data_IF_839720821870
#
_entry.id   IF_839720821870
#
_cell.length_a   1.000
_cell.length_b   1.000
_cell.length_c   1.000
_cell.angle_alpha   90.00
_cell.angle_beta   90.00
_cell.angle_gamma   90.00
#
_symmetry.space_group_name_H-M   'P 1'
#
loop_
_entity.id
_entity.type
_entity.pdbx_description
1 polymer ?
#
# COMPACT_ATOMS: atom_id res chain seq x y z
N UNK A 1 -37.13 29.58 -18.73
CA UNK A 1 -35.72 29.01 -18.90
C UNK A 1 -35.34 27.81 -18.36
N UNK A 2 -35.46 26.63 -18.80
CA UNK A 2 -35.08 25.27 -18.42
C UNK A 2 -33.92 25.03 -17.79
N UNK A 3 -33.42 24.71 -16.45
CA UNK A 3 -32.53 24.61 -15.67
C UNK A 3 -32.56 23.11 -16.06
N UNK A 4 -30.92 22.32 -16.62
CA UNK A 4 -30.34 21.63 -16.95
C UNK A 4 -29.48 21.29 -15.86
N UNK A 5 -29.36 19.96 -14.71
CA UNK A 5 -29.51 19.14 -14.00
C UNK A 5 -28.65 18.65 -14.65
N UNK A 6 -27.19 18.80 -14.82
CA UNK A 6 -26.24 18.07 -14.97
C UNK A 6 -25.70 17.39 -14.47
N UNK A 7 -26.04 16.53 -13.88
CA UNK A 7 -25.23 15.32 -13.16
C UNK A 7 -24.37 14.44 -13.38
N UNK A 8 -22.92 14.97 -12.32
CA UNK A 8 -21.83 14.51 -12.80
C UNK A 8 -21.82 13.54 -12.50
N UNK A 9 -21.33 12.55 -13.33
CA UNK A 9 -20.69 10.90 -12.58
C UNK A 9 -19.16 10.87 -11.81
N UNK A 10 -19.26 11.89 -11.12
CA UNK A 10 -17.85 11.69 -10.01
C UNK A 10 -18.39 10.70 -8.95
N UNK A 11 -17.50 10.41 -8.23
CA UNK A 11 -17.28 9.37 -6.98
C UNK A 11 -18.61 10.45 -5.87
N UNK A 12 -19.22 9.88 -5.57
CA UNK A 12 -20.64 10.62 -4.69
C UNK A 12 -20.65 10.07 -3.12
N UNK A 13 -19.59 9.68 -2.51
CA UNK A 13 -19.41 8.92 -1.24
C UNK A 13 -18.49 10.14 -0.60
N UNK A 14 -18.34 9.77 0.67
CA UNK A 14 -17.49 11.04 1.73
C UNK A 14 -16.52 11.14 1.15
N UNK A 15 -15.67 12.42 1.87
CA UNK A 15 -14.29 12.18 1.05
C UNK A 15 -13.50 11.50 1.63
N UNK A 16 -11.78 11.40 1.79
CA UNK A 16 -11.65 10.59 2.56
C UNK A 16 -10.86 10.90 3.47
N UNK A 17 -10.75 12.23 3.97
CA UNK A 17 -10.27 12.91 5.24
C UNK A 17 -11.63 12.67 6.19
N UNK A 18 -12.86 12.31 5.74
CA UNK A 18 -13.73 11.94 6.80
C UNK A 18 -14.35 10.53 7.10
N UNK A 19 -13.94 9.86 6.50
CA UNK A 19 -14.23 8.34 6.30
C UNK A 19 -12.48 7.73 6.87
N UNK A 20 -11.15 7.85 7.18
CA UNK A 20 -10.14 7.66 7.22
C UNK A 20 -10.19 7.14 8.75
N UNK A 21 -10.76 7.47 9.62
CA UNK A 21 -10.62 6.78 10.61
C UNK A 21 -11.83 5.91 11.36
N UNK A 22 -12.44 5.56 10.09
CA UNK A 22 -13.29 4.73 10.25
C UNK A 22 -12.96 3.14 9.17
N UNK A 23 -12.12 3.56 8.66
CA UNK A 23 -11.61 2.36 7.59
C UNK A 23 -10.59 1.50 8.63
N UNK A 24 -11.27 0.10 8.42
CA UNK A 24 -11.02 -0.73 9.70
C UNK A 24 -8.78 -0.88 9.54
N UNK A 25 -8.72 -1.40 10.68
CA UNK A 25 -7.22 -1.31 11.06
C UNK A 25 -6.77 -2.62 9.73
N UNK A 26 -5.89 -2.79 9.17
CA UNK A 26 -5.61 -3.97 8.49
C UNK A 26 -4.97 -5.07 9.37
N UNK A 27 -6.13 -6.01 9.08
CA UNK A 27 -5.47 -7.64 9.73
C UNK A 27 -3.91 -8.04 9.71
N UNK A 28 -3.12 -8.29 10.19
CA UNK A 28 -2.48 -9.08 10.10
C UNK A 28 -1.76 -9.91 9.19
N UNK A 29 -3.26 -10.82 9.49
CA UNK A 29 -3.19 -12.17 8.48
C UNK A 29 -3.71 -11.88 7.14
N UNK A 30 -4.26 -11.17 6.67
CA UNK A 30 -4.46 -10.27 5.44
C UNK A 30 -3.71 -9.06 4.69
N UNK A 31 -3.59 -8.95 3.72
CA UNK A 31 -3.24 -7.79 2.85
C UNK A 31 -4.45 -7.06 2.26
N UNK A 32 -4.11 -6.05 2.05
CA UNK A 32 -4.89 -4.98 1.93
C UNK A 32 -4.44 -4.19 -0.17
N UNK A 33 -5.79 -4.34 -0.46
CA UNK A 33 -5.27 -3.79 -1.96
C UNK A 33 -6.47 -2.25 -1.97
N UNK A 34 -5.57 -1.15 -1.96
CA UNK A 34 -6.85 0.11 -2.58
C UNK A 34 -6.69 -0.25 -3.88
N UNK A 35 -8.00 0.23 -4.40
CA UNK A 35 -8.03 0.55 -5.73
C UNK A 35 -8.87 1.87 -5.81
N UNK A 36 -8.04 3.38 -6.39
CA UNK A 36 -8.12 4.14 -6.71
C UNK A 36 -8.48 4.95 -8.54
N UNK A 37 -8.89 6.09 -8.59
CA UNK A 37 -8.84 6.57 -10.16
C UNK A 37 -8.81 8.29 -9.97
N UNK A 38 -8.40 8.97 -10.29
CA UNK A 38 -8.02 10.62 -9.97
C UNK A 38 -9.47 10.95 -10.49
N UNK A 39 -9.52 12.49 -9.65
CA UNK A 39 -10.69 13.01 -10.29
C UNK A 39 -10.70 14.50 -11.65
N UNK A 40 -10.52 13.38 -12.42
CA UNK A 40 -10.25 13.54 -13.73
C UNK A 40 -11.61 13.63 -14.81
N UNK A 41 -12.55 15.22 -15.25
CA UNK A 41 -13.63 14.94 -16.18
C UNK A 41 -13.21 14.19 -17.56
N UNK A 42 -12.00 13.69 -18.14
CA UNK A 42 -12.07 12.70 -19.34
C UNK A 42 -11.84 11.63 -18.49
N UNK A 43 -12.95 10.75 -19.83
CA UNK A 43 -13.43 9.77 -19.37
C UNK A 43 -14.37 9.58 -18.14
N UNK A 44 -15.20 10.28 -17.60
CA UNK A 44 -15.95 10.09 -16.58
C UNK A 44 -17.15 9.42 -16.92
N UNK A 45 -17.76 9.07 -18.48
CA UNK A 45 -18.49 8.17 -18.74
C UNK A 45 -18.18 6.69 -18.69
N UNK A 46 -16.75 6.78 -18.61
CA UNK A 46 -16.66 5.13 -18.59
C UNK A 46 -15.92 4.93 -17.52
N UNK A 47 -16.66 3.96 -16.79
CA UNK A 47 -16.69 3.42 -15.39
C UNK A 47 -16.48 2.03 -15.17
N UNK A 48 -15.57 1.28 -15.70
CA UNK A 48 -15.94 -0.64 -15.51
C UNK A 48 -15.96 -0.98 -14.42
N UNK A 49 -16.38 -1.99 -14.42
CA UNK A 49 -15.65 -3.02 -13.04
C UNK A 49 -14.43 -3.44 -12.79
N UNK A 50 -13.66 -3.44 -12.04
CA UNK A 50 -12.22 -4.12 -11.44
C UNK A 50 -12.59 -5.39 -11.27
N UNK A 51 -11.96 -6.39 -11.71
CA UNK A 51 -12.04 -7.27 -11.44
C UNK A 51 -10.82 -8.10 -10.53
N UNK A 52 -10.65 -8.75 -9.34
CA UNK A 52 -9.51 -9.31 -8.66
C UNK A 52 -9.52 -11.12 -8.93
N UNK A 53 -8.43 -11.18 -9.39
CA UNK A 53 -8.91 -13.00 -9.78
C UNK A 53 -10.14 -13.40 -10.49
N UNK A 54 -10.57 -12.69 -11.40
CA UNK A 54 -11.88 -12.87 -12.15
C UNK A 54 -13.30 -12.43 -11.80
N UNK A 55 -13.49 -11.99 -10.13
CA UNK A 55 -14.15 -11.68 -9.48
C UNK A 55 -14.50 -10.13 -8.93
N UNK A 56 -15.39 -9.57 -9.56
CA UNK A 56 -15.80 -7.95 -9.36
C UNK A 56 -15.43 -7.89 -7.91
N UNK A 57 -14.58 -6.54 -7.44
CA UNK A 57 -14.39 -6.36 -6.11
C UNK A 57 -15.04 -4.82 -5.85
N UNK A 58 -14.87 -4.05 -7.26
CA UNK A 58 -15.62 -2.77 -7.29
C UNK A 58 -15.71 -2.06 -8.67
N UNK A 59 -16.28 -0.47 -8.72
CA UNK A 59 -16.17 -0.10 -10.03
C UNK A 59 -15.05 1.11 -10.30
N UNK A 60 -13.95 1.49 -11.24
CA UNK A 60 -13.57 2.49 -11.51
C UNK A 60 -14.32 3.88 -11.98
N UNK A 61 -14.56 4.43 -10.64
CA UNK A 61 -15.16 5.64 -10.86
C UNK A 61 -14.64 6.50 -10.19
N UNK A 62 -14.57 7.78 -11.49
CA UNK A 62 -13.69 9.24 -11.33
C UNK A 62 -13.94 9.38 -10.37
N UNK A 63 -12.36 9.60 -9.42
CA UNK A 63 -12.27 10.84 -7.90
C UNK A 63 -12.75 9.88 -7.11
N UNK A 64 -13.09 8.64 -6.94
CA UNK A 64 -13.47 7.47 -6.27
C UNK A 64 -11.85 6.49 -6.10
N UNK A 65 -12.34 6.04 -4.77
CA UNK A 65 -11.19 5.12 -4.30
C UNK A 65 -12.18 3.76 -3.32
N UNK A 66 -11.65 2.20 -2.92
CA UNK A 66 -12.19 1.74 -2.31
C UNK A 66 -10.75 0.50 -2.25
N UNK A 67 -11.28 -0.13 -1.45
CA UNK A 67 -11.06 -1.29 -0.77
C UNK A 67 -10.92 -2.54 -0.65
N UNK A 68 -10.20 -3.93 -0.93
CA UNK A 68 -10.75 -4.87 -0.26
C UNK A 68 -9.58 -5.38 0.67
N UNK A 69 -9.99 -6.61 1.69
CA UNK A 69 -9.11 -6.84 2.10
C UNK A 69 -8.58 -8.72 1.74
N UNK A 70 -8.08 -9.19 1.39
CA UNK A 70 -7.57 -10.58 0.94
C UNK A 70 -6.85 -11.71 1.46
N UNK A 71 -6.34 -12.94 1.46
CA UNK A 71 -5.21 -13.45 2.28
C UNK A 71 -4.05 -13.21 1.39
N UNK A 72 -2.87 -13.61 1.89
CA UNK A 72 -1.80 -13.38 1.08
C UNK A 72 -1.25 -14.41 -0.04
N UNK A 73 -0.97 -13.99 -0.91
CA UNK A 73 -0.77 -14.73 -2.09
C UNK A 73 -0.92 -13.66 -3.77
N UNK A 74 -1.08 -14.03 -4.87
CA UNK A 74 -0.96 -13.34 -6.28
C UNK A 74 -1.87 -13.28 -6.82
N UNK A 75 -2.19 -12.05 -7.13
CA UNK A 75 -3.55 -11.58 -7.31
C UNK A 75 -3.27 -10.96 -8.76
N UNK A 76 -3.86 -10.81 -10.08
CA UNK A 76 -4.49 -10.49 -10.96
C UNK A 76 -5.20 -9.17 -10.95
N UNK A 77 -5.33 -8.47 -11.12
CA UNK A 77 -6.30 -6.87 -11.23
C UNK A 77 -6.38 -7.00 -13.16
N UNK A 78 -7.90 -7.20 -13.29
CA UNK A 78 -8.60 -7.06 -14.53
C UNK A 78 -9.26 -5.62 -14.49
N UNK A 79 -9.46 -4.48 -15.88
CA UNK A 79 -10.31 -3.33 -15.79
C UNK A 79 -10.69 -4.20 -17.15
N UNK A 80 -12.19 -4.17 -17.81
CA UNK A 80 -12.64 -4.73 -19.24
C UNK A 80 -13.23 -3.44 -19.69
N UNK A 81 -12.90 -3.14 -20.52
CA UNK A 81 -13.59 -2.01 -21.27
C UNK A 81 -13.44 -2.39 -22.88
N UNK A 82 -12.90 -1.67 -23.98
CA UNK A 82 -12.79 -2.63 -25.41
C UNK A 82 -11.52 -3.70 -25.37
N UNK A 83 -10.49 -3.09 -24.66
CA UNK A 83 -9.74 -4.55 -24.41
C UNK A 83 -9.63 -4.63 -22.77
N UNK A 84 -9.35 -5.68 -23.16
CA UNK A 84 -8.43 -6.33 -21.03
C UNK A 84 -7.61 -5.95 -20.99
N UNK A 85 -7.13 -5.14 -19.68
CA UNK A 85 -6.06 -4.40 -19.07
C UNK A 85 -5.53 -5.07 -17.99
N UNK A 86 -4.86 -5.65 -18.08
CA UNK A 86 -4.00 -6.50 -16.46
C UNK A 86 -2.92 -6.45 -15.90
N UNK A 87 -2.95 -6.63 -14.88
CA UNK A 87 -1.63 -6.39 -13.80
C UNK A 87 -1.25 -7.37 -12.70
N UNK A 88 -0.49 -7.79 -12.67
CA UNK A 88 -0.33 -9.30 -11.43
C UNK A 88 0.42 -9.24 -10.40
N UNK A 89 0.34 -8.65 -9.12
CA UNK A 89 1.18 -8.77 -8.18
C UNK A 89 1.28 -9.54 -6.86
N UNK A 90 2.09 -9.60 -6.06
CA UNK A 90 1.80 -10.43 -5.07
C UNK A 90 1.59 -9.27 -4.06
N UNK A 91 0.41 -10.12 -2.66
CA UNK A 91 0.39 -9.73 -1.19
C UNK A 91 0.65 -10.40 -0.42
N UNK A 92 1.26 -9.53 0.59
CA UNK A 92 2.09 -10.48 1.94
C UNK A 92 0.89 -10.10 2.91
N UNK A 93 1.02 -10.83 4.10
CA UNK A 93 0.26 -10.50 5.42
C UNK A 93 0.73 -8.98 5.37
N UNK A 94 -0.29 -8.23 5.98
CA UNK A 94 -0.07 -6.91 6.44
C UNK A 94 0.28 -5.98 5.32
N UNK A 95 0.33 -6.55 4.33
CA UNK A 95 0.59 -5.80 3.15
C UNK A 95 0.20 -4.56 2.40
N UNK A 96 -0.20 -3.49 2.17
CA UNK A 96 -0.68 -2.69 1.52
C UNK A 96 -0.36 -2.22 0.51
N UNK A 97 -0.99 -2.63 -0.75
CA UNK A 97 -1.39 -2.42 -1.91
C UNK A 97 -2.07 -1.09 -2.77
N UNK A 98 -1.63 -0.51 -3.78
CA UNK A 98 -2.54 0.67 -4.28
C UNK A 98 -2.44 0.18 -5.92
N UNK A 99 -3.40 -0.18 -6.33
CA UNK A 99 -4.35 -0.20 -7.46
C UNK A 99 -4.44 1.18 -8.34
N UNK A 100 -3.92 1.80 -9.09
CA UNK A 100 -4.44 3.24 -10.20
C UNK A 100 -5.10 2.96 -11.18
N UNK A 101 -5.95 3.13 -11.72
CA UNK A 101 -7.06 3.19 -12.53
C UNK A 101 -6.47 4.36 -13.44
N UNK A 102 -5.76 4.47 -14.85
CA UNK A 102 -6.00 5.41 -15.37
C UNK A 102 -6.80 5.79 -16.82
N UNK A 103 -7.76 6.59 -17.03
CA UNK A 103 -8.10 6.23 -18.94
C UNK A 103 -6.92 6.42 -19.62
N UNK A 104 -6.62 6.16 -20.99
CA UNK A 104 -6.13 6.07 -22.26
C UNK A 104 -7.43 6.35 -23.32
N UNK A 105 -6.91 6.98 -24.25
CA UNK A 105 -7.73 7.32 -25.58
C UNK A 105 -7.77 5.57 -26.34
N UNK A 106 -9.06 5.03 -26.62
CA UNK A 106 -9.21 3.97 -27.61
C UNK A 106 -9.90 4.39 -28.92
N UNK A 107 -10.22 3.34 -29.71
CA UNK A 107 -10.62 3.89 -31.30
C UNK A 107 -12.00 4.03 -31.08
N UNK A 108 -12.42 4.00 -30.35
CA UNK A 108 -14.39 4.06 -30.31
C UNK A 108 -14.41 4.33 -28.74
N UNK A 109 -13.90 3.51 -27.49
CA UNK A 109 -13.85 4.04 -26.09
C UNK A 109 -13.53 3.93 -25.83
N UNK A 110 -12.56 4.78 -24.54
CA UNK A 110 -11.82 5.21 -23.79
C UNK A 110 -11.04 3.93 -23.44
N UNK A 111 -9.82 3.25 -22.71
CA UNK A 111 -9.43 2.05 -21.74
C UNK A 111 -9.07 2.32 -20.49
N UNK A 112 -9.54 1.66 -19.83
CA UNK A 112 -8.83 1.78 -18.47
C UNK A 112 -7.70 0.95 -18.03
N UNK A 113 -6.68 1.96 -17.82
CA UNK A 113 -5.42 0.54 -17.56
C UNK A 113 -5.04 0.16 -15.53
N UNK A 114 -5.31 -0.62 -15.38
CA UNK A 114 -4.70 -0.50 -14.02
C UNK A 114 -3.04 -0.49 -13.50
N UNK A 115 -2.77 0.00 -12.81
CA UNK A 115 -1.43 0.17 -12.66
C UNK A 115 -0.52 0.36 -10.77
N UNK A 116 0.29 -0.88 -10.52
CA UNK A 116 0.61 -0.66 -9.25
C UNK A 116 1.38 0.45 -9.19
N UNK A 117 1.41 1.22 -8.42
CA UNK A 117 1.72 2.61 -7.35
C UNK A 117 2.34 2.55 -6.30
N UNK A 118 3.30 3.37 -5.49
CA UNK A 118 4.00 3.46 -4.04
C UNK A 118 3.00 4.23 -3.58
N UNK A 119 3.35 3.71 -2.12
CA UNK A 119 2.22 4.24 -1.42
C UNK A 119 2.50 5.86 -1.15
N UNK A 120 3.45 6.29 -1.55
CA UNK A 120 3.74 7.85 -1.23
C UNK A 120 3.05 8.45 -1.90
N UNK A 121 2.94 8.08 -3.50
CA UNK A 121 2.01 8.74 -4.14
C UNK A 121 0.07 8.32 -4.14
N UNK A 122 -0.09 7.01 -4.04
CA UNK A 122 -1.66 6.64 -3.73
C UNK A 122 -1.73 7.52 -2.40
N UNK A 123 -1.18 7.55 -1.64
CA UNK A 123 -1.77 8.37 -0.23
C UNK A 123 -2.02 9.61 -0.48
N UNK A 124 -1.36 10.26 -1.09
CA UNK A 124 -1.08 12.00 -1.30
C UNK A 124 -2.57 12.13 -2.69
N UNK A 125 -2.85 10.59 -3.71
CA UNK A 125 -3.76 10.36 -4.42
C UNK A 125 -5.08 10.68 -3.58
N UNK A 126 -5.18 9.21 -2.63
CA UNK A 126 -6.85 8.88 -1.87
C UNK A 126 -6.95 10.47 -1.04
N UNK A 127 -6.53 11.44 -0.76
CA UNK A 127 -6.79 12.10 0.19
C UNK A 127 -7.78 13.76 -0.35
N UNK A 128 -7.79 13.18 -1.77
CA UNK A 128 -8.50 14.31 -2.35
C UNK A 128 -9.61 13.32 -2.97
N UNK A 129 -9.47 12.07 -2.62
CA UNK A 129 -10.84 11.39 -3.41
C UNK A 129 -11.52 10.72 -2.71
N UNK A 130 -12.96 10.43 -3.15
CA UNK A 130 -13.75 10.01 -2.09
C UNK A 130 -14.23 8.28 -2.13
N UNK A 131 -15.11 8.37 -1.73
CA UNK A 131 -15.09 6.66 -0.79
C UNK A 131 -16.29 5.62 -1.59
N UNK A 132 -15.81 4.94 -2.43
CA UNK A 132 -16.70 3.92 -3.27
C UNK A 132 -16.99 2.53 -2.83
N UNK A 133 -16.58 1.82 -2.18
CA UNK A 133 -16.51 0.56 -1.11
C UNK A 133 -17.86 0.38 -0.78
N UNK A 134 -17.77 -0.51 -0.39
CA UNK A 134 -19.09 -1.37 0.44
C UNK A 134 -19.25 -0.54 2.02
N UNK A 135 -19.90 -0.44 2.35
CA UNK A 135 -20.60 0.59 3.90
C UNK A 135 -19.63 0.25 5.01
N UNK A 136 -18.84 1.08 5.12
CA UNK A 136 -17.66 1.13 6.66
C UNK A 136 -18.80 1.14 7.86
N UNK A 137 -18.49 -0.41 8.27
CA UNK A 137 -19.09 -0.32 9.40
C UNK A 137 -18.85 0.29 10.29
N UNK A 138 -19.29 1.63 10.95
CA UNK A 138 -18.72 2.41 12.16
C UNK A 138 -19.06 1.74 13.13
N UNK A 139 -18.15 1.16 13.41
CA UNK A 139 -17.79 0.03 14.68
C UNK A 139 -17.06 1.27 15.90
N UNK A 140 -17.91 2.10 16.39
CA UNK A 140 -18.23 2.56 17.32
C UNK A 140 -18.54 2.28 18.46
N UNK A 141 -17.83 1.40 19.43
CA UNK A 141 -17.71 1.33 20.63
C UNK A 141 -19.88 0.94 21.01
N UNK A 142 -20.32 -0.28 21.04
CA UNK A 142 -21.19 -0.90 22.07
C UNK A 142 -20.70 -2.39 23.05
N UNK A 143 -19.05 -1.96 23.58
CA UNK A 143 -19.42 -2.51 24.83
C UNK A 143 -19.23 -1.77 25.99
N UNK A 144 -20.26 -1.87 26.15
CA UNK A 144 -20.89 -1.83 27.78
C UNK A 144 -22.60 -2.10 28.13
N UNK A 145 -22.93 -3.01 28.66
CA UNK A 145 -23.87 -3.73 30.11
C UNK A 145 -24.63 -4.25 29.12
N UNK A 146 -24.83 -5.58 29.04
CA UNK A 146 -25.63 -6.56 30.20
C UNK A 146 -25.24 -7.49 30.67
N UNK A 147 -25.03 -7.70 31.83
CA UNK A 147 -24.95 -8.81 32.70
C UNK A 147 -25.01 -10.01 32.34
N UNK A 148 -24.02 -11.06 33.12
CA UNK A 148 -23.80 -11.39 34.51
C UNK A 148 -24.37 -13.26 34.72
N UNK A 149 -24.10 -14.30 33.72
CA UNK A 149 -23.80 -15.50 34.43
C UNK A 149 -22.75 -15.87 35.05
N UNK A 150 -22.57 -16.29 36.20
CA UNK A 150 -21.45 -17.07 37.00
C UNK A 150 -20.88 -18.28 36.35
N UNK A 151 -20.04 -18.19 36.05
CA UNK A 151 -19.53 -20.18 36.06
C UNK A 151 -17.43 -19.64 36.23
N UNK A 152 -17.39 -20.35 37.45
CA UNK A 152 -15.84 -20.66 37.64
C UNK A 152 -14.85 -21.67 37.15
N UNK A 153 -13.96 -21.91 36.90
CA UNK A 153 -13.30 -22.76 35.63
C UNK A 153 -12.60 -24.31 36.42
N UNK A 154 -12.02 -24.80 35.70
CA UNK A 154 -10.32 -24.48 35.64
C UNK A 154 -9.23 -25.16 34.31
N UNK A 155 -8.69 -23.82 34.47
CA UNK A 155 -6.50 -24.44 33.95
C UNK A 155 -6.71 -24.99 32.63
N UNK A 156 -6.26 -23.80 32.06
CA UNK A 156 -4.51 -24.17 31.34
C UNK A 156 -4.40 -23.00 30.74
N UNK A 157 -3.39 -22.48 30.88
CA UNK A 157 -2.00 -22.42 30.18
C UNK A 157 -1.62 -22.12 29.08
N UNK A 158 -0.61 -21.02 28.87
CA UNK A 158 0.17 -20.73 28.13
C UNK A 158 -0.12 -19.42 26.96
N UNK A 159 0.82 -18.41 27.13
CA UNK A 159 1.14 -17.45 25.81
C UNK A 159 0.14 -16.06 25.83
N UNK A 160 0.58 -15.18 26.43
CA UNK A 160 0.44 -13.76 26.39
C UNK A 160 1.41 -13.71 24.69
N UNK A 161 1.53 -13.91 23.92
CA UNK A 161 2.64 -13.12 22.68
C UNK A 161 1.89 -11.91 22.15
N UNK A 162 2.10 -10.84 22.50
CA UNK A 162 1.89 -9.48 22.08
C UNK A 162 1.94 -9.25 20.52
N UNK A 163 1.25 -9.13 19.96
CA UNK A 163 1.20 -9.11 18.89
C UNK A 163 1.36 -7.83 18.56
N UNK A 164 2.58 -7.26 17.96
CA UNK A 164 2.67 -5.52 17.77
C UNK A 164 2.62 -5.38 16.35
N UNK A 165 1.63 -4.58 15.68
CA UNK A 165 1.73 -4.56 14.52
C UNK A 165 2.05 -3.26 13.90
N UNK A 166 3.52 -3.94 12.78
CA UNK A 166 4.03 -3.07 12.06
C UNK A 166 4.61 -3.69 10.98
N UNK A 167 4.34 -3.11 9.92
CA UNK A 167 4.91 -3.38 8.54
C UNK A 167 6.27 -4.16 8.45
N UNK A 168 6.21 -5.45 8.83
CA UNK A 168 7.61 -6.06 8.75
C UNK A 168 7.75 -6.74 7.30
N UNK A 169 8.95 -5.88 6.94
CA UNK A 169 9.49 -6.54 5.42
C UNK A 169 10.00 -8.14 5.84
N UNK A 170 10.10 -8.97 4.77
CA UNK A 170 10.88 -10.34 5.36
C UNK A 170 12.10 -10.30 4.20
N UNK A 171 12.96 -10.42 4.92
CA UNK A 171 14.69 -10.73 3.74
C UNK A 171 15.07 -12.26 4.19
N UNK A 172 15.81 -13.03 3.14
CA UNK A 172 16.47 -13.82 3.13
C UNK A 172 17.79 -13.65 2.63
N UNK A 173 18.66 -13.82 3.88
CA UNK A 173 20.37 -14.00 3.23
C UNK A 173 21.02 -15.35 3.80
N UNK A 174 22.43 -15.47 3.38
CA UNK A 174 23.09 -16.89 3.87
C UNK A 174 23.84 -16.14 4.76
N UNK A 175 24.29 -16.78 5.88
CA UNK A 175 25.43 -16.39 6.71
C UNK A 175 27.32 -15.76 5.87
N UNK A 176 27.23 -14.16 6.70
CA UNK A 176 28.35 -13.88 5.75
C UNK A 176 28.45 -13.28 4.42
N UNK A 177 27.14 -12.96 4.09
CA UNK A 177 26.36 -12.35 2.57
C UNK A 177 25.37 -10.89 3.05
N UNK A 178 25.73 -10.44 2.71
CA UNK A 178 25.09 -8.43 2.82
C UNK A 178 23.91 -8.95 1.96
N UNK A 179 22.73 -8.62 2.58
CA UNK A 179 21.51 -8.21 1.88
C UNK A 179 20.93 -7.18 1.62
N UNK A 180 20.67 -6.40 0.48
CA UNK A 180 19.48 -5.12 0.97
C UNK A 180 18.44 -5.16 1.21
N UNK A 181 18.29 -4.90 2.24
CA UNK A 181 16.77 -4.55 2.90
C UNK A 181 15.43 -3.92 1.89
N UNK A 182 16.23 -2.65 1.81
CA UNK A 182 15.35 -1.21 1.32
C UNK A 182 16.29 -0.34 0.24
N UNK A 183 15.46 0.21 -0.55
CA UNK A 183 15.65 1.73 -1.11
C UNK A 183 15.20 2.83 -0.69
N UNK A 184 15.65 3.64 -0.53
CA UNK A 184 15.08 5.33 -0.51
C UNK A 184 14.99 6.37 -0.86
N UNK A 185 14.40 7.04 -1.78
CA UNK A 185 14.51 8.40 -2.71
C UNK A 185 13.50 8.97 -2.46
N UNK A 186 13.68 10.69 -2.36
CA UNK A 186 12.91 11.42 -2.85
C UNK A 186 12.73 12.05 -4.32
N UNK A 187 11.85 11.88 -4.91
CA UNK A 187 12.25 12.82 -6.92
C UNK A 187 11.19 13.90 -6.58
N UNK A 188 11.43 14.54 -7.67
CA UNK A 188 10.26 15.63 -7.89
C UNK A 188 9.75 15.26 -9.84
N UNK A 189 8.76 15.83 -10.03
CA UNK A 189 7.82 15.83 -10.98
C UNK A 189 8.65 16.27 -12.79
N UNK A 190 10.17 16.41 -12.14
CA UNK A 190 10.65 16.41 -13.28
C UNK A 190 11.56 14.86 -13.14
N UNK A 191 11.71 14.17 -12.32
CA UNK A 191 12.49 12.70 -12.29
C UNK A 191 13.88 13.15 -11.45
N UNK A 192 13.88 14.33 -11.13
CA UNK A 192 15.46 14.69 -10.22
C UNK A 192 15.55 14.34 -8.95
N UNK A 193 16.34 13.68 -8.68
CA UNK A 193 16.33 13.36 -7.13
C UNK A 193 16.35 14.72 -6.45
N UNK A 194 15.27 14.54 -5.35
CA UNK A 194 15.12 15.14 -4.14
C UNK A 194 16.37 14.75 -3.31
N UNK A 195 16.06 15.56 -2.33
CA UNK A 195 17.25 15.09 -0.80
C UNK A 195 16.33 13.79 -0.23
N UNK A 196 17.55 12.95 -0.71
CA UNK A 196 17.05 11.76 0.68
C UNK A 196 16.70 11.47 1.92
N UNK A 197 15.96 10.71 2.33
CA UNK A 197 15.22 10.72 3.37
C UNK A 197 16.09 10.44 4.43
N UNK A 198 16.03 11.22 5.58
CA UNK A 198 16.66 10.66 6.58
C UNK A 198 16.33 9.53 7.59
N UNK A 199 17.32 8.21 7.74
CA UNK A 199 16.77 7.38 8.58
C UNK A 199 17.36 6.99 10.05
N UNK A 200 16.57 6.61 10.98
CA UNK A 200 16.62 6.71 12.44
C UNK A 200 16.55 5.26 12.35
N UNK A 201 17.36 4.68 13.10
CA UNK A 201 17.52 2.98 13.43
C UNK A 201 17.14 3.05 14.55
N UNK A 202 15.61 2.92 15.20
CA UNK A 202 15.26 2.34 16.73
C UNK A 202 15.27 1.54 17.12
N UNK A 203 16.12 -0.07 16.71
CA UNK A 203 16.15 -1.16 17.13
C UNK A 203 17.32 -1.98 15.98
N UNK A 204 18.43 -1.32 16.35
CA UNK A 204 19.39 -2.23 15.86
C UNK A 204 19.48 -3.98 15.55
N UNK A 205 19.78 -4.71 14.33
CA UNK A 205 19.83 -6.37 14.45
C UNK A 205 20.11 -6.48 15.63
N UNK A 206 20.20 -8.14 16.23
CA UNK A 206 20.58 -8.51 17.43
C UNK A 206 22.30 -9.30 16.41
N UNK A 207 21.98 -9.70 15.37
CA UNK A 207 23.06 -10.88 15.27
C UNK A 207 23.16 -10.17 13.06
N UNK A 208 24.13 -9.02 13.29
CA UNK A 208 24.41 -8.52 12.34
C UNK A 208 24.35 -6.93 12.76
N UNK A 209 24.64 -6.41 11.38
CA UNK A 209 24.64 -4.41 11.30
C UNK A 209 24.21 -4.19 10.37
N UNK A 210 23.55 -2.67 10.56
CA UNK A 210 23.00 -2.04 9.43
C UNK A 210 23.69 -1.45 9.07
N UNK A 211 24.36 -0.96 7.44
CA UNK A 211 24.76 -0.33 6.37
C UNK A 211 23.98 0.43 5.73
N UNK A 212 24.18 1.95 6.08
CA UNK A 212 23.74 2.45 4.74
C UNK A 212 24.34 3.40 3.83
N UNK A 213 24.10 2.97 2.59
CA UNK A 213 24.95 3.38 1.39
C UNK A 213 24.02 4.85 0.42
N UNK A 214 24.49 5.56 0.24
CA UNK A 214 23.96 6.48 -0.69
C UNK A 214 24.81 5.87 -1.93
N UNK A 215 23.67 5.30 -2.90
CA UNK A 215 23.44 4.76 -3.91
C UNK A 215 22.83 5.66 -5.02
N UNK A 216 22.86 5.64 -6.25
CA UNK A 216 22.40 5.79 -7.69
C UNK A 216 21.57 4.26 -7.99
N UNK A 217 19.86 4.19 -8.09
CA UNK A 217 19.32 3.09 -8.51
C UNK A 217 18.38 4.21 -9.34
N UNK A 218 17.60 2.67 -9.95
CA UNK A 218 16.28 3.43 -11.20
C UNK A 218 15.36 2.66 -10.62
N UNK A 219 14.45 3.92 -10.58
CA UNK A 219 13.05 4.05 -10.14
C UNK A 219 12.02 2.93 -11.09
N UNK A 220 11.63 2.25 -10.63
CA UNK A 220 10.59 1.34 -11.15
C UNK A 220 8.80 1.28 -10.61
N UNK A 221 8.13 1.42 -11.29
CA UNK A 221 6.29 1.28 -10.54
C UNK A 221 6.20 2.47 -10.20
N UNK A 222 6.78 4.04 -10.65
CA UNK A 222 6.62 5.23 -10.28
C UNK A 222 5.29 6.11 -10.90
N UNK A 223 4.46 5.25 -11.27
CA UNK A 223 3.47 6.16 -12.89
C UNK A 223 2.48 6.79 -12.53
N UNK A 224 2.82 7.81 -13.28
CA UNK A 224 1.58 8.70 -12.48
C UNK A 224 1.11 8.92 -14.49
N UNK A 225 -0.13 9.55 -14.51
CA UNK A 225 -1.02 9.43 -16.10
C UNK A 225 -0.11 10.20 -17.09
N UNK A 226 1.09 11.23 -16.74
CA UNK A 226 1.74 12.17 -17.84
C UNK A 226 3.53 12.31 -17.30
N UNK A 227 3.80 11.71 -16.33
CA UNK A 227 5.25 11.86 -16.15
C UNK A 227 5.71 11.06 -15.20
N UNK A 228 5.48 9.73 -15.42
CA UNK A 228 6.40 8.27 -14.97
C UNK A 228 7.56 9.18 -15.18
N UNK A 229 8.71 8.38 -13.85
CA UNK A 229 9.41 8.46 -13.79
C UNK A 229 10.55 6.85 -13.87
N UNK A 230 9.78 5.96 -14.37
CA UNK A 230 10.76 5.05 -14.54
C UNK A 230 11.70 4.57 -15.03
N UNK A 231 12.71 3.81 -15.09
CA UNK A 231 13.99 4.08 -15.43
C UNK A 231 15.00 5.41 -15.13
N UNK A 232 14.34 6.65 -14.22
CA UNK A 232 15.49 7.18 -14.43
C UNK A 232 16.28 7.22 -12.97
N UNK A 233 17.40 7.41 -12.99
CA UNK A 233 18.12 7.43 -11.97
C UNK A 233 18.23 8.58 -10.90
N UNK A 234 17.92 7.58 -10.04
CA UNK A 234 18.30 8.74 -8.07
C UNK A 234 18.89 8.20 -7.63
N UNK A 235 19.26 9.58 -7.15
CA UNK A 235 20.30 9.05 -5.61
C UNK A 235 19.54 9.20 -4.25
N UNK A 236 19.47 7.89 -3.81
CA UNK A 236 19.15 7.75 -2.26
C UNK A 236 19.58 6.82 -1.83
N UNK A 237 19.38 6.51 -0.23
CA UNK A 237 19.55 5.70 0.45
C UNK A 237 19.57 4.01 0.43
N UNK A 238 20.67 3.30 0.30
CA UNK A 238 20.24 1.85 0.58
C UNK A 238 20.60 1.46 1.60
N UNK A 239 19.74 0.89 2.13
CA UNK A 239 20.18 0.16 3.34
C UNK A 239 20.02 -1.57 3.28
N UNK A 240 21.43 -1.81 3.54
CA UNK A 240 22.30 -3.42 3.65
C UNK A 240 22.32 -3.64 5.55
N UNK A 241 21.61 -5.37 5.28
CA UNK A 241 21.95 -6.00 6.52
C UNK A 241 23.27 -6.91 5.77
N UNK A 242 24.33 -7.17 7.15
CA UNK A 242 25.59 -7.78 6.99
C UNK A 242 25.17 -8.53 8.43
N UNK A 243 24.97 -10.08 8.25
CA UNK A 243 25.01 -10.86 9.58
C UNK A 243 26.32 -11.00 10.04
N UNK A 244 26.44 -11.09 11.05
CA UNK A 244 27.30 -11.41 11.99
C UNK A 244 28.02 -12.89 11.50
N UNK A 245 29.22 -13.04 11.58
CA UNK A 245 30.15 -14.60 11.07
C UNK A 245 29.25 -15.86 11.89
N UNK A 246 28.79 -16.81 11.00
CA UNK A 246 28.34 -18.01 11.28
C UNK A 246 27.03 -17.98 11.79
N UNK A 247 26.22 -17.03 12.50
CA UNK A 247 24.88 -16.84 12.44
C UNK A 247 24.19 -17.36 11.58
N UNK A 248 22.48 -18.08 12.21
CA UNK A 248 21.99 -18.68 11.48
C UNK A 248 20.45 -18.39 12.33
N UNK A 249 19.51 -17.54 11.73
CA UNK A 249 18.56 -17.56 12.60
C UNK A 249 17.62 -16.24 12.43
N UNK A 250 16.71 -16.02 12.75
CA UNK A 250 16.07 -14.32 12.62
C UNK A 250 16.83 -13.63 13.44
N UNK A 251 16.60 -12.27 12.67
CA UNK A 251 16.96 -11.36 13.06
C UNK A 251 16.13 -10.03 12.96
N UNK A 252 15.92 -8.62 13.36
CA UNK A 252 15.08 -7.82 13.17
C UNK A 252 15.67 -6.44 13.01
N UNK A 253 15.29 -5.52 12.48
CA UNK A 253 15.55 -3.62 12.48
C UNK A 253 14.54 -3.56 12.32
N UNK A 254 14.52 -2.42 13.28
CA UNK A 254 13.59 -1.22 13.15
C UNK A 254 13.96 0.08 12.92
N UNK A 255 13.34 0.89 11.66
CA UNK A 255 14.08 2.63 11.51
C UNK A 255 12.66 3.38 11.47
N UNK A 256 12.77 4.84 11.51
CA UNK A 256 12.11 5.65 10.96
C UNK A 256 12.61 6.48 9.84
N UNK A 257 11.86 6.11 8.79
CA UNK A 257 12.19 7.13 7.30
C UNK A 257 11.44 8.72 7.22
N UNK A 258 12.10 9.24 7.58
CA UNK A 258 11.65 10.79 7.72
C UNK A 258 11.97 11.74 6.12
N UNK A 259 11.29 12.29 5.43
CA UNK A 259 11.09 12.93 4.88
C UNK A 259 10.53 14.46 4.46
N UNK A 260 10.28 15.48 3.95
CA UNK A 260 9.52 16.68 3.95
C UNK A 260 8.54 16.49 3.73
N UNK A 261 8.10 15.39 3.46
CA UNK A 261 6.93 15.05 2.81
C UNK A 261 5.70 13.69 3.98
N UNK A 262 6.58 13.03 4.75
CA UNK A 262 6.14 12.17 5.84
C UNK A 262 7.42 11.55 6.59
N UNK A 263 6.68 10.97 7.48
CA UNK A 263 7.50 10.55 8.71
C UNK A 263 6.71 8.55 8.61
N UNK A 264 7.20 7.34 8.54
CA UNK A 264 6.67 6.45 8.97
C UNK A 264 8.11 5.71 9.74
N UNK A 265 7.47 4.58 10.32
CA UNK A 265 8.74 3.88 11.05
C UNK A 265 8.19 1.89 10.38
N UNK A 266 9.22 1.82 9.94
CA UNK A 266 9.39 0.26 9.05
C UNK A 266 10.39 -0.64 10.06
N UNK A 267 9.13 -2.44 9.91
CA UNK A 267 10.07 -3.30 10.60
C UNK A 267 10.65 -4.36 9.47
N UNK A 268 11.48 -4.49 9.93
CA UNK A 268 12.32 -5.31 8.27
C UNK A 268 12.63 -6.88 9.47
N UNK A 269 12.38 -8.04 9.24
CA UNK A 269 12.34 -9.10 9.77
C UNK A 269 13.63 -9.71 8.82
N UNK A 270 14.76 -10.55 9.16
CA UNK A 270 16.26 -11.22 8.44
C UNK A 270 15.71 -12.74 8.45
N UNK A 271 16.02 -13.53 7.88
CA UNK A 271 15.67 -14.81 8.04
C UNK A 271 17.38 -15.15 7.57
N UNK A 272 18.65 -15.32 8.46
CA UNK A 272 19.67 -16.26 8.06
C UNK A 272 20.11 -17.32 7.82
N UNK A 273 19.92 -17.88 6.41
CA UNK A 273 20.25 -19.37 5.98
C UNK A 273 21.50 -20.07 6.28
#
# INVERSE_FOLDING_TARGET
>A
MGSMLFLTACASGPAYVDVAASIPHLNSSVGRIYFLRSASPLGAAIQPDIRLNGRVVGQSKPGGFFFVDESPGSYTVVTTTEVDRKITFDVEAGQTRYVRTSVGFGLLVGHVTPSLVPPDVAETEIRELRYTGAPLSTAIATAHASQATVATPPAASTAIVSLSSDSVLKRVTTSGKEVRLSRHATWNRRCVSGQAPDLMFIRQPEHGRIEVRDESFQLAGTASTSNSCDGATVLGKVVYYIPSPDYRGPDQVDYRISSQYRTYTRTVSIEVN
#
